data_IF_874739041020
#
_entry.id   IF_874739041020
#
_cell.length_a   1.000
_cell.length_b   1.000
_cell.length_c   1.000
_cell.angle_alpha   90.00
_cell.angle_beta   90.00
_cell.angle_gamma   90.00
#
_symmetry.space_group_name_H-M   'P 1'
#
loop_
_entity.id
_entity.type
_entity.pdbx_description
1 polymer ?
#
# COMPACT_ATOMS: atom_id res chain seq x y z
N UNK A 1 -9.30 -1.28 19.74
CA UNK A 1 -7.74 -0.91 18.98
C UNK A 1 -8.75 -0.17 17.57
N UNK A 2 -8.48 1.19 17.29
CA UNK A 2 -9.02 1.77 16.23
C UNK A 2 -8.22 1.51 15.06
N UNK A 3 -9.27 0.93 13.98
CA UNK A 3 -8.50 0.50 12.64
C UNK A 3 -8.70 1.68 11.50
N UNK A 4 -6.82 1.53 11.12
CA UNK A 4 -7.44 2.58 9.96
C UNK A 4 -8.01 1.66 8.59
N UNK A 5 -8.60 3.35 8.09
CA UNK A 5 -9.02 2.75 6.75
C UNK A 5 -8.75 3.88 5.58
N UNK A 6 -8.38 3.14 4.21
CA UNK A 6 -7.72 4.39 3.30
C UNK A 6 -9.19 4.20 2.33
N UNK A 7 -9.62 5.08 1.34
CA UNK A 7 -10.38 5.04 0.34
C UNK A 7 -9.72 4.44 -0.40
N UNK A 8 -10.40 3.64 -1.21
CA UNK A 8 -10.20 2.45 -2.82
C UNK A 8 -9.42 3.50 -3.59
N UNK A 9 -9.34 4.46 -3.82
CA UNK A 9 -8.46 5.14 -4.61
C UNK A 9 -7.16 5.94 -4.54
N UNK A 10 -6.70 6.02 -2.57
CA UNK A 10 -5.78 6.26 -2.42
C UNK A 10 -5.05 4.72 -2.55
N UNK A 11 -5.96 3.74 -2.12
CA UNK A 11 -4.90 2.45 -2.08
C UNK A 11 -4.75 2.02 -3.59
N UNK A 12 -5.54 2.63 -4.99
CA UNK A 12 -5.04 2.46 -5.43
C UNK A 12 -3.78 3.02 -6.27
N UNK A 13 -3.61 4.58 -5.97
CA UNK A 13 -2.87 5.83 -6.41
C UNK A 13 -1.26 5.14 -5.74
N UNK A 14 -1.23 5.18 -4.29
CA UNK A 14 0.03 4.30 -3.69
C UNK A 14 0.15 3.49 -3.28
N UNK A 15 -0.68 2.59 -3.67
CA UNK A 15 -0.11 0.94 -2.59
C UNK A 15 -0.38 -0.08 -3.77
N UNK A 16 -1.58 -0.52 -4.23
CA UNK A 16 -2.05 -1.71 -4.81
C UNK A 16 -3.13 -1.39 -5.66
N UNK A 17 -2.90 -1.47 -6.90
CA UNK A 17 -4.18 -1.07 -7.92
C UNK A 17 -4.71 -2.14 -8.26
N UNK A 18 -4.20 -3.46 -7.72
CA UNK A 18 -5.14 -4.97 -7.98
C UNK A 18 -6.71 -4.82 -7.44
N UNK A 19 -6.71 -4.35 -6.27
CA UNK A 19 -8.13 -4.44 -5.28
C UNK A 19 -8.84 -4.22 -6.50
N UNK A 20 -10.24 -4.80 -6.42
CA UNK A 20 -11.12 -4.16 -7.36
C UNK A 20 -12.75 -4.07 -6.22
N UNK A 21 -13.41 -3.20 -6.33
CA UNK A 21 -14.57 -3.10 -5.79
C UNK A 21 -15.31 -3.23 -6.69
N UNK A 22 -16.62 -4.88 -6.26
CA UNK A 22 -17.85 -4.67 -6.90
C UNK A 22 -19.05 -4.56 -6.03
N UNK A 23 -19.39 -2.87 -6.89
CA UNK A 23 -20.46 -2.20 -6.04
C UNK A 23 -21.96 -2.65 -6.26
N UNK A 24 -22.16 -4.14 -7.08
CA UNK A 24 -23.98 -5.04 -7.31
C UNK A 24 -23.42 -5.74 -6.16
N UNK A 25 -22.21 -6.63 -6.58
CA UNK A 25 -22.40 -8.13 -5.60
C UNK A 25 -21.83 -7.47 -4.12
N UNK A 26 -21.25 -6.03 -4.03
CA UNK A 26 -21.13 -5.91 -2.77
C UNK A 26 -19.88 -6.54 -1.92
N UNK A 27 -18.80 -6.79 -2.99
CA UNK A 27 -17.74 -7.68 -3.02
C UNK A 27 -16.21 -6.68 -3.09
N UNK A 28 -15.41 -7.07 -2.23
CA UNK A 28 -13.50 -6.51 -2.52
C UNK A 28 -13.20 -7.45 -2.84
N UNK A 29 -12.72 -7.59 -3.63
CA UNK A 29 -11.76 -8.77 -4.51
C UNK A 29 -10.66 -8.09 -4.73
N UNK A 30 -9.44 -9.35 -4.41
CA UNK A 30 -7.97 -9.34 -4.96
C UNK A 30 -7.85 -10.34 -6.02
N UNK A 31 -7.20 -10.01 -7.12
CA UNK A 31 -7.18 -11.09 -8.03
C UNK A 31 -5.63 -11.05 -7.92
N UNK A 32 -4.96 -12.58 -8.28
CA UNK A 32 -3.04 -12.72 -8.42
C UNK A 32 -3.55 -13.73 -9.17
N UNK A 33 -2.09 -14.24 -9.66
CA UNK A 33 -2.40 -14.89 -10.76
C UNK A 33 -2.93 -16.38 -10.47
N UNK A 34 -2.53 -17.05 -9.19
CA UNK A 34 -3.36 -18.41 -9.02
C UNK A 34 -4.56 -18.37 -8.26
N UNK A 35 -5.24 -17.22 -7.52
CA UNK A 35 -6.55 -17.14 -6.77
C UNK A 35 -6.95 -15.68 -7.06
N UNK A 36 -8.66 -15.91 -6.71
CA UNK A 36 -9.47 -14.51 -6.51
C UNK A 36 -9.79 -14.37 -5.15
N UNK A 37 -9.06 -14.01 -4.17
CA UNK A 37 -9.63 -13.18 -3.33
C UNK A 37 -10.83 -12.50 -2.60
N UNK A 38 -11.80 -12.59 -1.72
CA UNK A 38 -13.00 -12.05 -1.82
C UNK A 38 -13.58 -12.08 -0.41
N UNK A 39 -14.30 -10.69 0.03
CA UNK A 39 -14.50 -10.63 0.96
C UNK A 39 -15.72 -9.67 0.85
N UNK A 40 -16.96 -9.92 1.63
CA UNK A 40 -18.20 -9.17 1.11
C UNK A 40 -18.16 -7.96 2.35
N UNK A 41 -18.43 -6.24 1.58
CA UNK A 41 -18.10 -5.12 2.62
C UNK A 41 -19.44 -5.42 3.88
N UNK A 42 -18.71 -4.75 4.74
CA UNK A 42 -19.24 -4.72 6.69
C UNK A 42 -18.42 -6.55 7.17
N UNK A 43 -18.33 -7.30 6.30
CA UNK A 43 -17.49 -8.28 6.89
C UNK A 43 -15.68 -8.16 7.30
N UNK A 44 -15.48 -9.16 8.03
CA UNK A 44 -14.33 -9.23 9.08
C UNK A 44 -13.49 -10.43 8.40
N UNK A 45 -13.90 -11.62 7.36
CA UNK A 45 -13.37 -12.63 6.57
C UNK A 45 -13.33 -12.83 5.18
N UNK A 46 -12.60 -13.39 4.78
CA UNK A 46 -12.34 -13.21 3.79
C UNK A 46 -11.84 -14.55 3.04
N UNK A 47 -12.46 -15.17 2.01
CA UNK A 47 -11.92 -16.08 1.32
C UNK A 47 -11.01 -16.19 0.35
N UNK A 48 -9.78 -17.10 0.51
CA UNK A 48 -8.89 -17.53 -0.62
C UNK A 48 -9.31 -19.22 -0.98
N UNK A 49 -8.24 -19.83 -1.87
CA UNK A 49 -8.54 -20.92 -2.18
C UNK A 49 -8.09 -22.02 -0.86
N UNK A 50 -7.41 -21.62 -0.15
CA UNK A 50 -7.24 -22.43 1.38
C UNK A 50 -8.42 -22.10 2.00
N UNK A 51 -9.60 -21.92 2.18
CA UNK A 51 -10.30 -21.38 2.79
C UNK A 51 -10.90 -20.13 3.46
N UNK A 52 -11.76 -19.48 4.31
CA UNK A 52 -12.09 -18.58 4.78
C UNK A 52 -11.27 -18.35 6.13
N UNK A 53 -10.83 -17.21 6.20
CA UNK A 53 -9.87 -16.50 7.17
C UNK A 53 -10.40 -15.08 7.47
N UNK A 54 -10.11 -14.91 9.11
CA UNK A 54 -11.06 -13.92 9.69
C UNK A 54 -9.81 -13.17 10.45
N UNK A 55 -10.05 -11.65 9.90
CA UNK A 55 -9.21 -10.64 10.15
C UNK A 55 -9.64 -10.07 11.86
N UNK A 56 -10.37 -10.42 12.13
CA UNK A 56 -10.75 -10.17 13.66
C UNK A 56 -11.27 -7.91 13.24
N UNK A 57 -11.46 -7.87 12.28
CA UNK A 57 -12.18 -6.29 11.97
C UNK A 57 -12.66 -6.12 10.60
N UNK A 58 -13.39 -5.23 10.57
CA UNK A 58 -14.42 -5.30 9.53
C UNK A 58 -13.22 -4.84 8.16
N UNK A 59 -13.40 -5.64 7.29
CA UNK A 59 -11.93 -5.62 6.10
C UNK A 59 -12.35 -4.17 4.94
N UNK A 60 -13.66 -4.12 4.50
CA UNK A 60 -14.10 -3.05 3.77
C UNK A 60 -15.54 -2.65 3.87
N UNK A 61 -15.73 -1.34 3.57
CA UNK A 61 -17.01 -0.91 3.93
C UNK A 61 -17.44 0.39 3.27
N UNK A 62 -18.58 0.44 2.84
CA UNK A 62 -18.67 1.45 1.93
C UNK A 62 -19.84 3.02 2.55
N UNK A 63 -18.77 4.09 2.43
CA UNK A 63 -20.28 5.24 3.10
C UNK A 63 -19.86 6.30 1.66
N UNK A 64 -21.38 6.62 1.69
CA UNK A 64 -22.10 7.39 0.57
C UNK A 64 -21.15 6.45 -1.08
N UNK A 65 -20.40 7.02 -2.01
CA UNK A 65 -20.11 6.58 -3.00
C UNK A 65 -18.41 5.72 -2.91
N UNK A 66 -17.97 5.98 -1.60
CA UNK A 66 -16.92 5.57 -1.25
C UNK A 66 -16.26 4.23 -0.56
N UNK A 67 -16.20 3.47 -1.22
CA UNK A 67 -15.30 2.01 -0.76
C UNK A 67 -14.38 2.59 0.30
N UNK A 68 -13.83 2.09 1.66
CA UNK A 68 -12.88 1.95 2.67
C UNK A 68 -11.98 0.85 2.90
N UNK A 69 -10.87 0.18 2.92
CA UNK A 69 -10.40 -1.08 3.04
C UNK A 69 -9.81 -0.42 3.99
N UNK A 70 -9.49 -1.32 4.84
CA UNK A 70 -8.76 -1.16 6.33
C UNK A 70 -7.22 -1.61 5.73
N UNK A 71 -6.28 -0.75 6.23
CA UNK A 71 -4.97 -0.82 6.32
C UNK A 71 -4.28 -1.84 6.45
N UNK A 72 -4.59 -2.57 7.41
CA UNK A 72 -4.01 -3.87 8.07
C UNK A 72 -4.29 -5.10 6.80
N UNK A 73 -5.52 -5.09 6.06
CA UNK A 73 -5.71 -5.96 5.34
C UNK A 73 -4.90 -5.83 3.92
N UNK A 74 -4.45 -4.29 3.67
CA UNK A 74 -4.22 -4.35 2.50
C UNK A 74 -2.65 -4.61 2.65
N UNK A 75 -1.92 -4.73 3.74
CA UNK A 75 -0.49 -4.97 3.80
C UNK A 75 -0.27 -6.40 3.83
N UNK A 76 -1.79 -7.36 3.67
CA UNK A 76 -1.38 -8.95 3.66
C UNK A 76 -0.67 -9.02 1.98
N UNK A 77 -0.86 -8.20 1.46
CA UNK A 77 -0.78 -8.05 -0.33
C UNK A 77 -0.14 -6.98 -1.12
N UNK A 78 0.86 -6.35 0.05
CA UNK A 78 1.07 -4.67 -0.55
C UNK A 78 2.34 -4.97 0.41
N UNK A 79 4.03 -4.39 0.17
CA UNK A 79 4.84 -4.15 0.93
C UNK A 79 4.46 -2.52 1.53
N UNK A 80 3.85 -2.17 1.84
CA UNK A 80 4.01 -1.14 2.82
C UNK A 80 3.94 -0.91 4.70
N UNK A 81 4.16 0.24 5.26
CA UNK A 81 3.96 0.15 6.73
C UNK A 81 3.00 1.70 6.50
N UNK A 82 2.59 1.89 7.91
CA UNK A 82 2.11 3.06 8.36
C UNK A 82 2.21 3.63 9.78
N UNK A 83 2.10 4.75 9.88
CA UNK A 83 1.64 5.35 11.52
C UNK A 83 0.80 6.56 11.35
N UNK A 84 -0.20 6.48 12.47
CA UNK A 84 -0.98 7.11 12.85
C UNK A 84 -0.61 7.82 13.94
N UNK A 85 -0.76 9.52 13.03
CA UNK A 85 -0.78 10.56 14.28
C UNK A 85 -1.91 11.41 14.35
N UNK A 86 -1.87 12.34 15.10
CA UNK A 86 -3.34 12.88 15.61
C UNK A 86 -4.22 13.68 14.30
N UNK A 87 -3.77 14.08 13.43
CA UNK A 87 -4.07 14.65 12.39
C UNK A 87 -3.44 13.87 10.58
N UNK A 88 -2.81 13.20 10.76
CA UNK A 88 -2.35 12.62 9.47
C UNK A 88 -1.98 11.08 9.39
N UNK A 89 -2.13 10.59 8.97
CA UNK A 89 -1.70 9.06 8.60
C UNK A 89 -0.25 9.44 7.68
N UNK A 90 0.84 8.55 7.99
CA UNK A 90 2.39 8.70 7.32
C UNK A 90 2.77 7.45 7.02
N UNK A 91 2.56 7.21 5.50
CA UNK A 91 2.72 5.91 5.31
C UNK A 91 4.41 5.53 4.22
N UNK A 92 4.46 4.62 4.41
CA UNK A 92 5.88 4.20 3.87
C UNK A 92 5.82 3.32 2.38
N UNK A 93 5.77 3.37 1.77
CA UNK A 93 5.83 2.38 0.47
C UNK A 93 7.59 2.11 -0.08
N UNK A 94 8.58 3.10 0.26
CA UNK A 94 9.47 2.55 -0.21
C UNK A 94 10.82 2.96 1.05
N UNK A 95 11.51 2.24 1.38
CA UNK A 95 12.63 2.24 2.45
C UNK A 95 14.16 2.14 1.53
N UNK A 96 15.20 2.78 2.64
CA UNK A 96 16.19 3.04 1.69
C UNK A 96 17.48 3.78 3.00
N UNK A 97 18.69 4.50 1.99
CA UNK A 97 18.97 5.04 2.94
C UNK A 97 18.73 6.54 2.82
N UNK A 98 19.08 7.48 4.32
CA UNK A 98 18.33 8.17 4.72
C UNK A 98 19.36 9.25 5.64
N UNK A 99 19.69 10.61 4.95
CA UNK A 99 20.17 11.36 5.93
C UNK A 99 19.43 12.10 6.97
N UNK A 100 20.31 11.87 8.33
CA UNK A 100 19.70 12.30 9.54
C UNK A 100 21.06 12.98 10.39
N UNK A 101 19.79 13.59 11.39
CA UNK A 101 20.60 14.41 12.39
C UNK A 101 20.16 14.67 13.88
N UNK A 102 21.20 14.96 14.62
CA UNK A 102 20.62 14.84 16.01
C UNK A 102 20.46 16.51 15.91
N UNK A 103 19.56 17.29 16.75
CA UNK A 103 19.54 18.35 17.53
C UNK A 103 20.73 19.09 18.35
N UNK A 104 21.44 19.75 18.02
CA UNK A 104 21.82 20.18 19.46
C UNK A 104 21.67 21.10 20.61
N UNK A 105 20.04 21.70 19.97
CA UNK A 105 18.98 22.51 21.14
C UNK A 105 17.92 22.65 20.54
N UNK A 106 16.87 22.69 21.75
CA UNK A 106 15.38 23.02 21.26
C UNK A 106 15.54 23.90 19.92
N UNK A 107 14.48 23.90 18.91
CA UNK A 107 13.90 24.32 18.02
C UNK A 107 12.85 24.36 17.55
N UNK A 108 12.16 25.49 17.40
CA UNK A 108 10.94 25.42 16.40
C UNK A 108 11.20 24.93 14.82
N UNK A 109 10.50 23.96 14.26
CA UNK A 109 10.39 23.57 13.19
C UNK A 109 9.28 24.27 12.37
N UNK A 110 9.52 25.06 11.46
CA UNK A 110 9.02 26.39 10.18
C UNK A 110 8.41 25.61 8.94
N UNK A 111 7.31 26.72 8.85
CA UNK A 111 6.68 26.35 7.50
C UNK A 111 7.71 26.56 6.70
N UNK A 112 8.92 27.90 6.53
CA UNK A 112 9.56 27.96 5.22
C UNK A 112 10.99 28.29 6.16
N UNK A 113 12.18 27.85 5.26
CA UNK A 113 12.89 28.62 6.13
C UNK A 113 13.03 30.47 6.16
N UNK A 114 13.13 30.49 7.57
CA UNK A 114 13.20 32.23 8.02
C UNK A 114 12.38 32.22 9.73
N UNK A 115 13.63 33.22 10.65
CA UNK A 115 12.80 33.42 11.95
C UNK A 115 11.59 33.89 12.32
N UNK A 116 10.83 34.33 11.06
CA UNK A 116 9.56 35.04 11.26
C UNK A 116 8.43 34.18 10.60
N UNK A 117 8.65 32.85 9.98
CA UNK A 117 8.01 32.17 9.46
C UNK A 117 7.14 31.25 10.23
N UNK A 118 5.85 30.89 10.23
CA UNK A 118 5.21 30.01 10.87
C UNK A 118 6.03 29.15 11.59
N UNK A 119 5.38 28.53 12.93
CA UNK A 119 5.91 27.41 13.04
C UNK A 119 5.19 26.17 13.45
N UNK A 120 5.54 25.13 13.11
CA UNK A 120 4.47 23.57 12.87
C UNK A 120 4.46 23.02 14.31
N UNK A 121 5.96 22.85 14.33
CA UNK A 121 5.92 21.85 15.71
C UNK A 121 6.96 22.35 16.42
N UNK A 122 7.55 21.82 17.69
CA UNK A 122 8.88 22.15 18.56
C UNK A 122 9.29 20.70 18.64
N UNK A 123 11.08 20.97 18.19
CA UNK A 123 11.63 19.75 18.44
C UNK A 123 12.66 19.50 19.57
N UNK A 124 12.94 19.12 20.35
CA UNK A 124 13.67 19.02 21.39
C UNK A 124 15.15 18.77 21.09
N UNK A 125 16.09 19.10 22.18
CA UNK A 125 17.72 18.73 22.08
C UNK A 125 17.75 16.64 21.86
N UNK A 126 18.33 16.81 20.95
CA UNK A 126 18.54 15.11 21.08
C UNK A 126 17.69 14.33 19.65
N UNK A 127 16.70 14.95 19.50
CA UNK A 127 15.22 14.57 18.46
C UNK A 127 16.36 14.42 17.51
N UNK A 128 15.73 13.65 16.88
CA UNK A 128 17.09 13.07 14.98
C UNK A 128 15.95 13.41 14.33
N UNK A 129 16.26 14.11 13.62
CA UNK A 129 15.80 14.49 12.53
C UNK A 129 16.27 14.08 10.94
N UNK A 130 15.34 13.25 9.84
CA UNK A 130 15.13 13.44 8.62
C UNK A 130 15.74 14.59 7.82
N UNK A 131 17.22 14.55 7.19
CA UNK A 131 17.49 16.15 6.30
C UNK A 131 16.63 15.80 5.18
N UNK A 132 15.96 15.99 4.43
CA UNK A 132 15.27 15.98 2.96
C UNK A 132 15.82 17.22 1.95
N UNK A 133 16.41 17.90 2.10
CA UNK A 133 17.12 18.75 1.60
C UNK A 133 17.91 20.02 2.26
N UNK A 134 19.34 19.89 2.31
CA UNK A 134 20.16 20.89 2.72
C UNK A 134 20.33 21.85 1.85
N UNK A 135 20.05 23.00 2.31
CA UNK A 135 20.24 24.70 1.75
C UNK A 135 21.48 25.41 2.46
N UNK A 136 21.98 26.43 2.30
CA UNK A 136 23.05 27.51 2.93
C UNK A 136 22.49 27.79 4.28
N UNK A 137 21.61 28.04 4.89
CA UNK A 137 21.05 28.31 6.06
C UNK A 137 19.99 27.43 6.73
N UNK A 138 19.74 27.38 6.04
CA UNK A 138 18.41 25.84 6.61
C UNK A 138 17.89 24.77 6.03
N UNK A 139 17.71 24.21 6.56
CA UNK A 139 17.60 22.63 5.92
C UNK A 139 16.34 22.14 5.85
N UNK A 140 15.44 21.56 4.88
CA UNK A 140 14.17 20.98 4.62
C UNK A 140 14.15 19.83 5.93
N UNK A 141 13.66 19.31 6.68
CA UNK A 141 13.61 18.48 7.57
C UNK A 141 12.21 17.51 7.47
N UNK A 142 12.45 16.49 7.92
CA UNK A 142 11.03 15.69 9.09
C UNK A 142 11.50 14.78 10.59
N UNK A 143 10.05 15.30 10.98
CA UNK A 143 10.50 15.16 12.18
C UNK A 143 10.33 13.65 12.33
N UNK A 144 10.07 12.93 13.59
CA UNK A 144 9.48 11.38 13.59
C UNK A 144 8.16 11.36 13.80
N UNK A 145 7.26 12.70 14.16
CA UNK A 145 5.99 12.76 14.17
C UNK A 145 5.26 13.21 12.30
N UNK A 146 6.45 12.93 11.48
CA UNK A 146 6.14 13.26 10.27
C UNK A 146 5.87 14.54 9.92
N UNK A 147 6.39 15.28 10.70
CA UNK A 147 5.85 17.39 10.36
C UNK A 147 7.27 17.06 9.35
N UNK A 148 6.76 17.67 8.18
CA UNK A 148 7.80 18.55 7.14
C UNK A 148 8.00 20.16 7.34
N UNK A 149 9.59 20.23 7.64
CA UNK A 149 9.67 21.86 7.64
C UNK A 149 10.78 22.14 7.78
N UNK A 150 11.33 23.01 8.07
CA UNK A 150 12.53 23.94 8.10
C UNK A 150 12.81 24.22 9.48
N UNK A 151 14.25 23.77 9.54
CA UNK A 151 15.51 24.37 10.80
C UNK A 151 16.73 24.87 10.38
N UNK A 152 17.01 25.74 11.37
CA UNK A 152 18.59 26.32 10.65
C UNK A 152 19.45 25.52 11.12
N UNK A 153 20.74 25.26 10.08
CA UNK A 153 21.49 24.17 10.22
C UNK A 153 22.65 24.70 11.28
N UNK A 154 22.65 25.72 12.21
CA UNK A 154 23.37 25.51 13.30
C UNK A 154 22.75 25.05 14.31
N UNK A 155 21.04 24.25 14.32
CA UNK A 155 20.62 23.45 15.38
C UNK A 155 21.09 22.21 15.26
N UNK A 156 21.34 21.62 14.03
CA UNK A 156 22.23 20.42 13.13
C UNK A 156 22.79 19.89 14.12
N UNK A 157 23.09 18.90 14.37
CA UNK A 157 24.58 18.18 14.93
C UNK A 157 24.78 17.49 13.22
N UNK A 158 26.23 16.91 13.38
CA UNK A 158 26.62 16.24 11.95
C UNK A 158 25.51 15.38 11.11
N UNK A 159 25.60 15.37 9.82
CA UNK A 159 24.60 14.58 9.34
C UNK A 159 25.50 13.42 9.00
N UNK A 160 24.50 12.16 9.44
CA UNK A 160 25.01 11.08 8.86
C UNK A 160 23.82 10.10 7.88
N UNK A 161 24.52 8.98 7.78
CA UNK A 161 23.52 7.99 6.49
C UNK A 161 23.17 7.24 7.45
N UNK A 162 21.66 6.50 7.86
CA UNK A 162 20.88 6.11 8.18
C UNK A 162 20.18 5.28 6.96
N UNK A 163 19.56 3.86 7.55
CA UNK A 163 19.39 2.59 6.56
C UNK A 163 18.42 2.11 7.29
N UNK A 164 17.03 2.52 6.65
CA UNK A 164 15.79 1.62 7.31
C UNK A 164 15.62 0.42 6.74
N UNK A 165 15.03 0.05 7.22
CA UNK A 165 14.82 -1.43 7.73
C UNK A 165 13.32 -1.68 7.13
N UNK A 166 12.41 -2.05 5.85
CA UNK A 166 10.41 -2.04 6.53
C UNK A 166 10.85 -3.14 7.16
N UNK A 167 9.35 -2.77 8.13
CA UNK A 167 8.86 -3.30 9.83
C UNK A 167 7.36 -4.09 8.65
N UNK A 168 7.72 -4.96 7.98
CA UNK A 168 6.79 -5.59 7.25
C UNK A 168 6.95 -6.93 7.11
N UNK A 169 6.24 -7.74 7.59
CA UNK A 169 6.10 -9.76 7.42
C UNK A 169 5.71 -9.93 5.70
N UNK A 170 5.90 -8.81 4.97
CA UNK A 170 5.05 -8.91 3.86
C UNK A 170 5.92 -9.34 2.81
N UNK A 171 6.00 -10.70 2.18
CA UNK A 171 6.44 -11.14 0.95
C UNK A 171 5.98 -11.29 0.26
N UNK A 172 6.73 -10.74 -1.18
CA UNK A 172 6.04 -10.74 -2.87
C UNK A 172 6.19 -12.59 -2.98
N UNK A 173 5.09 -12.93 -3.34
CA UNK A 173 5.20 -14.63 -4.16
C UNK A 173 5.08 -14.34 -5.43
N UNK A 174 6.15 -15.56 -5.38
CA UNK A 174 6.73 -15.79 -6.52
C UNK A 174 6.28 -16.57 -7.20
N UNK A 175 5.68 -16.25 -8.74
CA UNK A 175 5.31 -16.72 -9.64
C UNK A 175 5.39 -17.07 -10.65
N UNK A 176 5.92 -18.71 -11.30
CA UNK A 176 6.15 -19.38 -12.34
C UNK A 176 5.35 -19.00 -13.44
N UNK A 177 5.79 -18.24 -14.52
CA UNK A 177 5.04 -18.53 -15.66
C UNK A 177 4.78 -20.17 -16.60
N UNK A 178 3.71 -19.96 -16.87
CA UNK A 178 3.71 -21.12 -17.51
C UNK A 178 4.00 -21.11 -18.27
N UNK A 179 5.49 -22.02 -18.90
CA UNK A 179 5.68 -22.33 -20.00
C UNK A 179 5.82 -23.75 -20.91
N UNK A 180 5.55 -23.69 -22.31
CA UNK A 180 5.28 -25.05 -23.31
C UNK A 180 6.51 -25.10 -24.10
N UNK A 181 6.98 -26.41 -23.95
CA UNK A 181 8.18 -26.42 -24.97
C UNK A 181 7.79 -26.60 -26.54
N UNK A 182 6.10 -26.65 -26.37
CA UNK A 182 5.42 -26.70 -27.85
C UNK A 182 4.84 -25.33 -28.18
N UNK A 183 4.40 -25.81 -29.60
CA UNK A 183 3.86 -24.29 -29.86
C UNK A 183 2.70 -24.46 -29.32
N UNK A 184 2.19 -22.79 -28.50
CA UNK A 184 0.81 -22.12 -27.85
C UNK A 184 0.17 -22.11 -29.30
N UNK A 185 -1.02 -23.38 -29.24
CA UNK A 185 -2.19 -22.64 -29.96
C UNK A 185 -3.51 -21.98 -28.92
N UNK A 186 -3.56 -20.92 -28.85
CA UNK A 186 -4.70 -20.44 -27.68
C UNK A 186 -6.06 -20.08 -28.69
N UNK A 187 -6.85 -20.65 -27.93
CA UNK A 187 -8.71 -20.28 -28.27
C UNK A 187 -9.22 -19.23 -27.05
N UNK A 188 -9.67 -18.55 -27.46
CA UNK A 188 -10.78 -17.75 -26.73
C UNK A 188 -12.23 -18.13 -26.66
N UNK A 189 -12.87 -18.34 -25.03
CA UNK A 189 -14.19 -19.02 -25.02
C UNK A 189 -14.49 -17.54 -24.31
N UNK A 190 -16.23 -17.19 -25.28
CA UNK A 190 -16.85 -16.50 -25.05
C UNK A 190 -17.98 -16.83 -24.37
N UNK A 191 -18.57 -16.30 -22.81
CA UNK A 191 -19.69 -16.51 -21.54
C UNK A 191 -20.14 -15.42 -21.94
N UNK A 192 -21.47 -15.99 -22.64
CA UNK A 192 -22.71 -14.76 -23.00
C UNK A 192 -23.80 -14.85 -21.81
N UNK A 193 -23.42 -15.61 -20.85
CA UNK A 193 -24.46 -16.21 -20.33
C UNK A 193 -24.20 -17.09 -18.93
N UNK A 194 -24.55 -17.22 -17.95
CA UNK A 194 -24.56 -18.17 -16.97
C UNK A 194 -24.72 -19.75 -17.36
N UNK A 195 -24.96 -20.02 -18.17
CA UNK A 195 -24.79 -21.63 -19.52
C UNK A 195 -23.34 -21.67 -19.82
N UNK A 196 -22.46 -20.37 -19.96
CA UNK A 196 -21.33 -20.37 -20.78
C UNK A 196 -20.81 -21.65 -20.30
N UNK A 197 -20.21 -21.31 -19.07
CA UNK A 197 -19.43 -22.59 -18.49
C UNK A 197 -19.48 -24.39 -19.15
N UNK A 198 -20.43 -24.85 -19.29
CA UNK A 198 -21.63 -25.86 -19.44
C UNK A 198 -20.86 -26.40 -20.79
N UNK A 199 -20.91 -25.25 -21.78
CA UNK A 199 -20.13 -25.83 -23.23
C UNK A 199 -19.09 -25.97 -23.79
N UNK A 200 -18.27 -25.64 -22.37
CA UNK A 200 -16.90 -25.78 -22.86
C UNK A 200 -15.80 -26.94 -22.96
N UNK A 201 -15.93 -27.91 -22.29
CA UNK A 201 -15.84 -29.13 -22.27
C UNK A 201 -16.24 -29.73 -23.69
N UNK A 202 -17.67 -30.05 -24.42
CA UNK A 202 -17.72 -29.82 -25.81
C UNK A 202 -17.08 -29.33 -26.45
N UNK A 203 -16.75 -28.21 -26.48
CA UNK A 203 -16.27 -27.48 -27.19
C UNK A 203 -14.29 -27.75 -27.33
N UNK A 204 -13.99 -27.85 -26.01
CA UNK A 204 -12.91 -28.17 -26.58
C UNK A 204 -12.42 -29.73 -26.75
N UNK A 205 -13.19 -30.48 -26.57
CA UNK A 205 -13.26 -32.22 -26.88
C UNK A 205 -13.07 -31.85 -28.78
N UNK A 206 -13.97 -31.19 -29.25
CA UNK A 206 -13.94 -30.75 -30.71
C UNK A 206 -12.74 -29.98 -31.60
N UNK A 207 -11.84 -29.80 -30.60
CA UNK A 207 -10.84 -28.86 -31.49
C UNK A 207 -9.71 -29.94 -31.58
N UNK A 208 -8.72 -29.63 -32.53
CA UNK A 208 -7.85 -30.46 -32.58
C UNK A 208 -6.43 -29.48 -32.86
N UNK A 209 -5.69 -29.63 -32.03
CA UNK A 209 -4.35 -29.05 -31.51
C UNK A 209 -4.27 -27.38 -31.10
N UNK A 210 -5.85 -27.37 -30.26
CA UNK A 210 -5.60 -26.12 -29.47
C UNK A 210 -5.41 -26.72 -28.08
N UNK A 211 -4.36 -26.14 -27.19
CA UNK A 211 -3.66 -26.13 -25.76
C UNK A 211 -3.68 -25.59 -24.70
N UNK A 212 -4.08 -24.39 -25.28
CA UNK A 212 -4.79 -23.04 -24.53
C UNK A 212 -6.00 -22.20 -24.75
N UNK A 213 -6.47 -22.03 -23.61
CA UNK A 213 -7.97 -21.96 -23.47
C UNK A 213 -8.00 -20.45 -22.84
N UNK A 214 -8.50 -19.06 -23.08
CA UNK A 214 -8.58 -18.20 -22.00
C UNK A 214 -10.27 -17.71 -22.18
#
# INVERSE_FOLDING_TARGET
DDVCYFDLATVHKYMNEVFYADMTEKLLLYANPTEVIRTTFGETSYTTTEGTQDAGYVISFVEGDTVYVAADYVKLFTNYSYDCYDRHVQVYTEWGTRQVAQLKKDTAVRLRGGVKSPILTQAAKGDTLEILEQMETWSKVKTADSVIGYVENKRLGDITEETETPVTDYQEPEYTALTSDSKICLGWHSIGGAGGNDTLYSMVSGTKGMNVIA
#
